data_IF_083427928231
#
_entry.id   IF_083427928231
#
_cell.length_a   1.000
_cell.length_b   1.000
_cell.length_c   1.000
_cell.angle_alpha   90.00
_cell.angle_beta   90.00
_cell.angle_gamma   90.00
#
_symmetry.space_group_name_H-M   'P 1'
#
loop_
_entity.id
_entity.type
_entity.pdbx_description
1 polymer ?
#
# COMPACT_ATOMS: atom_id res chain seq x y z
N UNK A 1 -71.61 -37.67 74.06
CA UNK A 1 -70.39 -37.88 73.84
C UNK A 1 -70.46 -36.90 72.78
N UNK A 2 -69.58 -35.84 73.11
CA UNK A 2 -69.17 -34.85 72.09
C UNK A 2 -70.21 -34.00 70.99
N UNK A 3 -70.57 -32.60 71.10
CA UNK A 3 -69.81 -31.76 70.71
C UNK A 3 -70.14 -31.58 68.99
N UNK A 4 -70.26 -30.51 68.40
CA UNK A 4 -70.90 -28.98 69.02
C UNK A 4 -71.71 -28.46 67.60
N UNK A 5 -72.90 -27.59 67.81
CA UNK A 5 -72.99 -26.31 67.74
C UNK A 5 -72.10 -25.61 66.26
N UNK A 6 -72.84 -24.68 65.49
CA UNK A 6 -73.90 -23.61 65.36
C UNK A 6 -74.24 -22.61 64.23
N UNK A 7 -75.15 -22.46 63.70
CA UNK A 7 -76.35 -21.46 63.63
C UNK A 7 -75.24 -20.98 62.34
N UNK A 8 -76.28 -20.59 61.62
CA UNK A 8 -77.52 -19.68 61.03
C UNK A 8 -77.34 -18.18 60.89
N UNK A 9 -78.05 -17.80 59.66
CA UNK A 9 -78.63 -16.58 59.69
C UNK A 9 -77.98 -15.69 58.82
N UNK A 10 -78.51 -15.15 57.25
CA UNK A 10 -78.81 -14.45 56.08
C UNK A 10 -79.45 -12.91 56.85
N UNK A 11 -78.90 -12.11 56.77
CA UNK A 11 -79.44 -10.75 56.43
C UNK A 11 -78.98 -9.79 55.10
N UNK A 12 -79.46 -8.96 54.28
CA UNK A 12 -79.28 -8.43 53.73
C UNK A 12 -79.31 -6.84 54.39
N UNK A 13 -78.05 -5.91 53.49
CA UNK A 13 -78.42 -4.23 53.49
C UNK A 13 -77.19 -3.60 53.00
N UNK A 14 -77.72 -2.74 52.62
CA UNK A 14 -77.66 -1.23 51.25
C UNK A 14 -76.59 -0.50 51.57
N UNK A 15 -75.92 -0.29 50.49
CA UNK A 15 -75.00 0.74 49.94
C UNK A 15 -75.08 1.98 51.18
N UNK A 16 -73.63 2.17 51.68
CA UNK A 16 -73.51 3.63 51.67
C UNK A 16 -71.33 3.70 51.61
N UNK A 17 -70.79 4.31 50.85
CA UNK A 17 -69.79 4.81 50.20
C UNK A 17 -69.18 4.97 51.58
N UNK A 18 -67.27 4.71 51.61
CA UNK A 18 -66.03 5.30 52.00
C UNK A 18 -65.28 5.26 53.00
N UNK A 19 -63.69 4.65 52.56
CA UNK A 19 -62.95 4.28 53.70
C UNK A 19 -62.65 3.36 54.21
N UNK A 20 -61.85 2.66 53.53
CA UNK A 20 -60.81 1.74 54.45
C UNK A 20 -59.77 1.36 52.84
N UNK A 21 -58.74 1.74 52.12
CA UNK A 21 -57.99 1.77 51.45
C UNK A 21 -56.06 1.91 51.99
N UNK A 22 -56.14 2.08 53.19
CA UNK A 22 -54.93 2.76 53.52
C UNK A 22 -54.29 1.60 54.98
N UNK A 23 -53.72 0.74 54.52
CA UNK A 23 -53.31 -0.25 55.32
C UNK A 23 -52.61 -1.67 54.53
N UNK A 24 -52.63 -1.52 53.19
CA UNK A 24 -51.22 -2.40 52.82
C UNK A 24 -50.47 -2.38 51.61
N UNK A 25 -49.81 -1.07 51.78
CA UNK A 25 -48.42 -0.81 50.92
C UNK A 25 -47.16 -0.20 51.53
N UNK A 26 -46.43 -1.23 52.56
CA UNK A 26 -45.13 -1.34 52.56
C UNK A 26 -44.43 -1.63 51.90
N UNK A 27 -43.20 -0.94 51.41
CA UNK A 27 -42.21 -1.24 51.19
C UNK A 27 -42.28 -1.71 49.47
N UNK A 28 -41.30 -0.40 48.89
CA UNK A 28 -39.99 -0.21 48.30
C UNK A 28 -39.36 0.55 47.73
N UNK A 29 -39.73 2.06 48.78
CA UNK A 29 -38.77 2.99 48.21
C UNK A 29 -37.20 2.61 48.39
N UNK A 30 -36.49 2.46 46.68
CA UNK A 30 -35.03 2.71 47.28
C UNK A 30 -34.24 3.92 48.05
N UNK A 31 -33.80 3.83 48.78
CA UNK A 31 -33.16 4.78 49.47
C UNK A 31 -32.35 5.54 48.52
N UNK A 32 -32.70 6.87 47.70
CA UNK A 32 -31.76 7.10 47.00
C UNK A 32 -30.89 7.96 48.06
N UNK A 33 -29.38 6.97 47.71
CA UNK A 33 -28.17 7.47 48.73
C UNK A 33 -28.18 9.27 48.26
N UNK A 34 -27.99 10.32 48.67
CA UNK A 34 -27.97 11.40 47.81
C UNK A 34 -26.53 11.42 47.73
N UNK A 35 -25.71 11.10 47.04
CA UNK A 35 -24.10 10.83 47.25
C UNK A 35 -24.19 12.41 46.29
N UNK A 36 -23.92 13.28 46.88
CA UNK A 36 -23.38 14.78 46.46
C UNK A 36 -22.06 14.57 46.02
N UNK A 37 -21.99 14.26 44.00
CA UNK A 37 -21.31 13.74 43.54
C UNK A 37 -20.09 15.56 43.91
N UNK A 38 -19.08 14.73 44.03
CA UNK A 38 -18.32 15.90 43.75
C UNK A 38 -17.83 16.68 42.91
N UNK A 39 -18.13 18.05 42.70
CA UNK A 39 -17.87 18.52 41.16
C UNK A 39 -16.03 18.30 40.68
N UNK A 40 -15.25 18.35 41.54
CA UNK A 40 -13.74 18.08 41.35
C UNK A 40 -13.76 16.65 40.44
N UNK A 41 -14.69 15.53 41.28
CA UNK A 41 -14.42 13.92 40.77
C UNK A 41 -15.33 14.13 39.40
N UNK A 42 -16.26 14.85 39.22
CA UNK A 42 -16.58 14.97 37.69
C UNK A 42 -15.27 15.59 37.00
N UNK A 43 -14.94 16.96 37.33
CA UNK A 43 -13.68 17.46 36.47
C UNK A 43 -12.94 16.46 36.32
N UNK A 44 -12.28 15.68 37.02
CA UNK A 44 -11.31 14.64 37.02
C UNK A 44 -11.41 13.41 36.11
N UNK A 45 -12.78 13.18 36.43
CA UNK A 45 -13.14 11.93 35.42
C UNK A 45 -13.20 12.86 33.69
N UNK A 46 -13.68 14.05 33.24
CA UNK A 46 -13.70 14.39 32.34
C UNK A 46 -12.56 14.86 31.92
N UNK A 47 -11.40 14.98 32.27
CA UNK A 47 -10.19 15.33 32.18
C UNK A 47 -9.06 14.09 31.45
N UNK A 48 -9.13 13.13 32.79
CA UNK A 48 -9.04 11.57 32.35
C UNK A 48 -9.56 11.01 31.01
N UNK A 49 -11.06 11.04 30.89
CA UNK A 49 -11.49 10.76 29.30
C UNK A 49 -10.72 11.63 28.22
N UNK A 50 -10.38 13.09 28.28
CA UNK A 50 -10.45 13.79 27.01
C UNK A 50 -8.67 13.42 27.17
N UNK A 51 -7.89 12.60 27.76
CA UNK A 51 -6.68 12.73 28.01
C UNK A 51 -6.03 11.32 26.78
N UNK A 52 -7.44 9.93 27.44
CA UNK A 52 -7.42 8.79 26.66
C UNK A 52 -7.84 9.52 25.35
N UNK A 53 -9.18 9.98 25.23
CA UNK A 53 -9.53 10.27 23.78
C UNK A 53 -8.43 11.13 22.84
N UNK A 54 -7.73 12.24 23.19
CA UNK A 54 -6.12 12.64 23.04
C UNK A 54 -4.74 11.63 22.84
N UNK A 55 -4.84 10.72 23.39
CA UNK A 55 -3.78 9.72 23.67
C UNK A 55 -4.52 8.79 22.02
N UNK A 56 -5.94 7.78 22.11
CA UNK A 56 -6.52 7.30 20.81
C UNK A 56 -5.93 8.28 19.76
N UNK A 57 -6.86 9.25 19.57
CA UNK A 57 -7.09 10.20 18.13
C UNK A 57 -5.01 10.33 17.86
N UNK A 58 -4.09 10.83 18.73
CA UNK A 58 -2.98 10.79 18.55
C UNK A 58 -2.22 9.19 18.30
N UNK A 59 -2.81 8.51 18.37
CA UNK A 59 -2.12 7.28 18.22
C UNK A 59 -2.97 6.44 16.36
N UNK A 60 -4.17 7.23 16.58
CA UNK A 60 -4.94 6.94 14.96
C UNK A 60 -4.12 7.86 13.89
N UNK A 61 -3.76 8.59 14.23
CA UNK A 61 -3.45 9.79 13.66
C UNK A 61 -1.78 9.41 13.43
N UNK A 62 -1.12 8.83 13.98
CA UNK A 62 0.40 8.26 13.98
C UNK A 62 0.12 7.10 13.11
N UNK A 63 -0.68 6.08 13.04
CA UNK A 63 -0.76 5.00 12.31
C UNK A 63 -1.51 5.58 10.67
N UNK A 64 -2.14 6.34 10.66
CA UNK A 64 -2.33 6.81 9.08
C UNK A 64 -1.07 7.64 8.17
N UNK A 65 -0.14 7.95 8.45
CA UNK A 65 0.69 8.93 7.88
C UNK A 65 2.11 8.45 6.88
N UNK A 66 2.43 7.47 6.61
CA UNK A 66 3.53 7.49 5.78
C UNK A 66 3.53 6.18 5.05
N UNK A 67 2.14 5.45 4.45
CA UNK A 67 2.87 4.34 3.40
C UNK A 67 1.74 4.89 2.04
N UNK A 68 2.95 5.60 1.48
CA UNK A 68 2.36 5.96 0.09
C UNK A 68 2.55 4.23 -0.91
N UNK A 69 1.21 4.18 -1.87
CA UNK A 69 1.05 2.97 -2.61
C UNK A 69 0.91 3.71 -3.82
N UNK A 70 2.14 3.03 -5.04
CA UNK A 70 1.70 3.60 -6.29
C UNK A 70 1.85 2.72 -7.10
N UNK A 71 0.32 2.37 -8.25
CA UNK A 71 0.24 0.94 -8.80
C UNK A 71 1.15 1.42 -10.33
N UNK A 72 1.77 2.35 -10.37
CA UNK A 72 3.08 3.20 -11.74
C UNK A 72 4.01 2.52 -11.16
N UNK A 73 4.63 1.38 -11.43
CA UNK A 73 6.14 1.16 -10.93
C UNK A 73 6.51 0.75 -12.31
N UNK A 74 7.40 0.76 -12.80
CA UNK A 74 8.23 0.07 -13.95
C UNK A 74 9.74 -0.39 -13.44
N UNK A 75 9.82 -1.62 -14.10
CA UNK A 75 11.35 -2.46 -14.06
C UNK A 75 11.88 -1.79 -14.90
N UNK A 76 13.29 -1.47 -14.71
CA UNK A 76 13.81 -0.48 -15.64
C UNK A 76 15.12 -1.14 -15.38
N UNK A 77 16.03 -1.10 -16.25
CA UNK A 77 17.32 -1.35 -16.06
C UNK A 77 18.38 -0.79 -17.28
N UNK A 78 19.54 -1.12 -16.80
CA UNK A 78 20.43 -0.67 -18.12
C UNK A 78 20.50 -1.71 -18.65
N UNK A 79 20.13 -0.87 -20.43
CA UNK A 79 20.14 -1.85 -21.39
C UNK A 79 21.18 -1.11 -22.59
N UNK A 80 22.10 -2.46 -23.61
CA UNK A 80 23.36 -2.18 -23.96
C UNK A 80 22.48 -2.53 -25.71
N UNK A 81 22.51 -1.81 -26.54
CA UNK A 81 21.79 -2.24 -27.88
C UNK A 81 23.19 -2.24 -28.31
N UNK A 82 23.42 -3.37 -29.25
CA UNK A 82 24.72 -3.97 -29.88
C UNK A 82 23.80 -3.85 -31.84
N UNK A 83 24.51 -2.91 -32.38
CA UNK A 83 24.30 -2.84 -33.49
C UNK A 83 25.90 -3.62 -34.71
N UNK A 84 25.04 -3.63 -36.06
CA UNK A 84 25.88 -3.94 -36.68
C UNK A 84 27.17 -2.87 -37.39
N UNK A 85 28.40 -3.43 -37.33
CA UNK A 85 28.92 -2.97 -37.86
C UNK A 85 29.69 -2.77 -39.33
N UNK A 86 29.00 -3.25 -39.56
CA UNK A 86 29.14 -3.58 -41.12
C UNK A 86 27.91 -4.17 -41.91
N UNK A 87 27.56 -3.68 -43.66
CA UNK A 87 26.25 -4.02 -43.99
C UNK A 87 26.89 -5.58 -44.63
N UNK A 88 25.49 -6.81 -44.34
CA UNK A 88 26.01 -8.15 -44.88
C UNK A 88 24.93 -8.86 -44.28
N UNK A 89 24.94 -10.00 -44.47
CA UNK A 89 23.84 -11.52 -44.25
C UNK A 89 24.25 -11.70 -42.58
N UNK A 90 23.65 -11.40 -41.72
CA UNK A 90 24.24 -12.58 -40.27
C UNK A 90 24.06 -13.65 -40.67
N UNK A 91 25.30 -13.99 -40.52
CA UNK A 91 26.10 -15.59 -40.72
C UNK A 91 24.89 -16.76 -39.87
N UNK A 92 25.71 -16.25 -38.35
CA UNK A 92 25.21 -16.48 -37.02
C UNK A 92 24.98 -16.05 -35.86
N UNK A 93 24.20 -16.46 -35.44
CA UNK A 93 23.51 -15.60 -33.90
C UNK A 93 23.62 -17.48 -32.69
N UNK A 94 24.44 -16.97 -32.03
CA UNK A 94 24.93 -17.83 -30.64
C UNK A 94 24.30 -17.86 -30.00
N UNK A 95 23.20 -16.72 -29.67
CA UNK A 95 22.16 -16.64 -28.59
C UNK A 95 20.96 -16.53 -28.71
N UNK A 96 20.31 -16.78 -27.72
CA UNK A 96 18.22 -17.24 -27.67
C UNK A 96 17.84 -15.47 -26.63
N UNK A 97 16.92 -15.29 -27.10
CA UNK A 97 16.36 -14.60 -25.89
C UNK A 97 16.23 -14.78 -24.44
N UNK A 98 16.40 -14.21 -23.56
CA UNK A 98 16.10 -14.58 -22.56
C UNK A 98 18.05 -15.45 -21.78
N UNK A 99 18.67 -15.75 -22.62
CA UNK A 99 19.88 -16.14 -22.37
C UNK A 99 20.51 -15.27 -21.85
N UNK A 100 21.35 -15.70 -20.34
CA UNK A 100 22.10 -15.22 -20.10
C UNK A 100 23.66 -14.80 -20.67
N UNK A 101 24.30 -13.92 -20.70
CA UNK A 101 25.44 -13.63 -21.34
C UNK A 101 26.79 -13.34 -20.62
N UNK A 102 27.87 -13.15 -20.54
CA UNK A 102 29.25 -12.89 -19.74
C UNK A 102 29.66 -11.65 -20.86
N UNK A 103 30.71 -10.34 -20.14
CA UNK A 103 30.75 -9.79 -21.13
C UNK A 103 32.24 -9.87 -21.76
N UNK A 104 31.94 -9.78 -23.26
CA UNK A 104 33.05 -10.53 -23.99
C UNK A 104 32.34 -11.56 -25.27
N UNK A 105 31.70 -12.48 -24.63
CA UNK A 105 31.32 -13.06 -24.55
C UNK A 105 30.43 -13.04 -26.64
N UNK A 106 30.92 -14.39 -27.17
CA UNK A 106 30.30 -14.20 -28.84
C UNK A 106 28.99 -13.93 -29.01
N UNK A 107 28.15 -13.03 -29.65
CA UNK A 107 26.54 -12.98 -29.49
C UNK A 107 26.31 -13.33 -31.09
N UNK A 108 27.12 -12.68 -32.04
CA UNK A 108 26.67 -12.71 -33.28
C UNK A 108 27.68 -12.35 -34.26
N UNK A 109 27.35 -13.20 -35.91
CA UNK A 109 28.58 -12.84 -36.67
C UNK A 109 27.83 -12.13 -37.58
N UNK A 110 28.50 -11.13 -38.28
CA UNK A 110 27.92 -10.66 -39.68
C UNK A 110 28.55 -10.71 -41.01
N UNK A 111 28.42 -11.32 -42.07
CA UNK A 111 29.06 -11.69 -43.40
C UNK A 111 29.94 -10.39 -43.39
N UNK A 112 31.27 -10.79 -43.58
CA UNK A 112 32.74 -9.69 -43.76
C UNK A 112 32.74 -8.72 -42.76
N UNK A 113 32.27 -9.17 -41.68
CA UNK A 113 31.53 -8.13 -40.13
C UNK A 113 32.88 -8.76 -38.94
N UNK A 114 33.74 -7.99 -37.82
CA UNK A 114 33.91 -8.42 -36.72
C UNK A 114 33.09 -9.03 -35.93
N UNK A 115 33.33 -9.90 -35.27
CA UNK A 115 32.77 -10.58 -33.96
C UNK A 115 32.22 -9.70 -33.10
N UNK A 116 30.51 -10.07 -32.94
CA UNK A 116 29.50 -8.82 -32.56
C UNK A 116 29.70 -9.64 -30.55
N UNK A 117 30.37 -8.65 -30.06
CA UNK A 117 30.58 -9.20 -28.44
C UNK A 117 29.69 -8.34 -27.57
N UNK A 118 29.14 -9.31 -26.40
CA UNK A 118 28.47 -8.20 -25.50
C UNK A 118 29.44 -7.38 -24.77
N UNK A 119 29.20 -6.38 -24.69
CA UNK A 119 30.01 -5.39 -23.90
C UNK A 119 29.60 -5.65 -22.18
N UNK A 120 28.88 -6.05 -21.43
CA UNK A 120 28.52 -6.22 -20.37
C UNK A 120 27.82 -7.53 -20.01
N UNK A 121 27.63 -7.92 -18.65
CA UNK A 121 27.12 -9.65 -18.22
C UNK A 121 25.49 -9.03 -18.17
N UNK A 122 25.00 -9.49 -18.32
CA UNK A 122 24.10 -9.47 -18.49
C UNK A 122 22.58 -10.85 -19.19
N UNK A 123 21.26 -10.46 -19.62
CA UNK A 123 20.77 -11.66 -20.25
C UNK A 123 20.19 -10.30 -21.70
N UNK A 124 20.36 -11.77 -22.59
CA UNK A 124 19.61 -11.09 -23.79
C UNK A 124 18.24 -9.99 -23.59
N UNK A 125 17.83 -9.26 -23.68
CA UNK A 125 16.43 -8.75 -23.85
C UNK A 125 15.36 -8.90 -24.71
N UNK A 126 16.24 -9.05 -26.04
CA UNK A 126 15.49 -8.97 -27.52
C UNK A 126 16.52 -9.04 -28.51
N UNK A 127 15.86 -9.76 -29.61
CA UNK A 127 16.74 -9.99 -30.72
C UNK A 127 15.77 -9.45 -31.93
N UNK A 128 16.24 -8.51 -32.78
CA UNK A 128 15.38 -8.53 -33.95
C UNK A 128 15.91 -8.47 -34.73
N UNK A 129 16.90 -9.92 -35.18
CA UNK A 129 17.61 -10.41 -36.54
C UNK A 129 17.59 -11.64 -36.12
N UNK A 130 17.85 -12.55 -37.57
CA UNK A 130 17.64 -13.94 -37.49
C UNK A 130 18.73 -14.51 -38.09
N UNK A 131 19.50 -15.68 -38.11
CA UNK A 131 20.00 -16.36 -38.56
C UNK A 131 19.87 -16.60 -40.51
N UNK A 132 20.62 -15.46 -41.84
CA UNK A 132 20.27 -15.08 -42.76
C UNK A 132 19.95 -14.03 -43.07
N UNK A 133 19.23 -13.39 -41.85
CA UNK A 133 18.87 -12.10 -42.11
C UNK A 133 19.65 -10.39 -42.93
N UNK A 134 19.28 -10.07 -43.92
CA UNK A 134 20.25 -8.68 -44.00
C UNK A 134 20.55 -7.69 -43.21
N UNK A 135 21.14 -7.40 -42.73
CA UNK A 135 21.60 -6.34 -41.78
C UNK A 135 22.77 -4.77 -42.82
N UNK A 136 21.97 -3.55 -42.29
CA UNK A 136 22.90 -2.81 -42.51
C UNK A 136 23.86 -1.99 -41.46
N UNK A 137 24.70 -1.29 -41.52
CA UNK A 137 25.61 -0.87 -40.66
C UNK A 137 24.45 0.32 -39.79
N UNK A 138 24.78 0.46 -38.18
CA UNK A 138 23.44 0.60 -37.34
C UNK A 138 22.48 -0.07 -37.16
N UNK A 139 22.16 -0.95 -37.54
CA UNK A 139 21.10 -1.81 -37.69
C UNK A 139 21.26 -2.59 -36.56
N UNK A 140 20.21 -2.30 -35.69
CA UNK A 140 20.23 -2.95 -34.09
C UNK A 140 19.90 -4.36 -34.48
N UNK A 141 20.77 -5.37 -33.70
CA UNK A 141 20.86 -6.98 -33.66
C UNK A 141 20.22 -7.57 -32.54
N UNK A 142 20.52 -6.99 -31.45
CA UNK A 142 20.15 -7.55 -30.12
C UNK A 142 20.32 -6.58 -28.90
N UNK A 143 19.62 -6.73 -27.97
CA UNK A 143 19.94 -5.73 -27.04
C UNK A 143 19.87 -7.02 -25.96
N UNK A 144 20.99 -6.43 -24.77
CA UNK A 144 21.82 -6.68 -23.82
C UNK A 144 21.11 -6.14 -22.59
N UNK A 145 20.13 -6.57 -21.82
CA UNK A 145 20.26 -5.85 -20.66
C UNK A 145 20.65 -6.39 -19.45
N UNK A 146 21.31 -5.41 -18.20
CA UNK A 146 22.18 -5.49 -17.19
C UNK A 146 21.27 -6.17 -16.01
N UNK A 147 20.99 -7.56 -15.51
CA UNK A 147 19.90 -8.01 -14.23
C UNK A 147 20.51 -7.86 -13.18
N UNK A 148 22.66 -7.67 -12.86
CA UNK A 148 22.50 -7.18 -11.42
C UNK A 148 22.09 -5.65 -11.35
N UNK A 149 22.13 -4.76 -12.08
CA UNK A 149 21.72 -3.12 -11.46
C UNK A 149 19.77 -3.11 -12.05
N UNK A 150 19.38 -3.88 -11.72
CA UNK A 150 17.83 -2.92 -11.63
C UNK A 150 16.78 -2.49 -10.86
N UNK A 151 16.66 -1.23 -11.44
CA UNK A 151 15.86 -0.56 -10.45
C UNK A 151 14.50 -0.75 -10.74
N UNK A 152 13.52 -0.05 -10.03
CA UNK A 152 11.81 0.54 -10.01
C UNK A 152 11.98 1.35 -10.32
N UNK A 153 11.01 2.12 -11.38
CA UNK A 153 10.65 3.45 -11.20
C UNK A 153 9.43 3.78 -11.48
N UNK A 154 8.99 4.38 -10.07
CA UNK A 154 7.45 4.80 -9.79
C UNK A 154 7.45 6.32 -9.71
N UNK A 155 5.98 6.54 -10.12
CA UNK A 155 4.91 7.71 -10.51
C UNK A 155 4.77 7.76 -9.23
N UNK A 156 4.92 9.27 -8.68
CA UNK A 156 4.28 9.24 -7.06
C UNK A 156 4.27 10.67 -7.28
N UNK A 157 2.43 10.85 -6.67
CA UNK A 157 1.70 12.32 -7.07
C UNK A 157 2.55 12.89 -5.73
N UNK A 158 2.52 14.61 -6.78
CA UNK A 158 3.36 15.68 -6.20
C UNK A 158 2.98 16.07 -4.43
N UNK A 159 1.49 15.89 -4.22
CA UNK A 159 1.27 16.03 -3.15
C UNK A 159 2.11 15.14 -1.70
N UNK A 160 2.29 14.04 -2.06
CA UNK A 160 2.46 12.94 -1.93
C UNK A 160 4.52 12.60 -1.36
N UNK A 161 5.08 13.18 -2.40
CA UNK A 161 6.58 13.36 -2.60
C UNK A 161 7.29 14.17 -1.54
N UNK A 162 6.24 14.94 -0.68
CA UNK A 162 6.74 15.76 0.75
C UNK A 162 7.49 14.46 1.51
N UNK A 163 6.23 13.36 1.86
CA UNK A 163 6.41 12.40 3.12
C UNK A 163 7.76 11.25 2.05
N UNK A 164 8.02 11.42 1.46
CA UNK A 164 9.13 10.32 1.00
C UNK A 164 10.36 10.44 0.48
N UNK A 165 11.08 9.96 1.40
CA UNK A 165 12.27 10.06 1.40
C UNK A 165 14.05 8.92 1.08
N UNK A 166 14.70 9.30 0.75
CA UNK A 166 15.98 8.97 0.08
C UNK A 166 16.48 7.94 1.82
N UNK A 167 16.28 6.43 1.12
CA UNK A 167 16.99 5.43 2.51
C UNK A 167 15.37 5.20 2.96
N UNK A 168 14.19 5.77 2.35
CA UNK A 168 12.74 4.76 2.88
C UNK A 168 12.77 3.14 2.69
N UNK A 169 12.63 2.52 4.00
CA UNK A 169 12.47 0.95 3.50
C UNK A 169 10.97 1.38 2.37
N UNK A 170 10.78 0.24 1.53
CA UNK A 170 9.74 -0.24 0.22
C UNK A 170 9.34 -1.01 0.04
N UNK A 171 8.30 -1.50 0.33
CA UNK A 171 8.21 -3.08 -0.17
C UNK A 171 6.72 -3.25 -1.81
N UNK A 172 7.65 -3.87 -3.04
CA UNK A 172 7.04 -3.34 -4.25
C UNK A 172 6.90 -5.10 -4.79
N UNK A 173 5.34 -5.22 -4.73
CA UNK A 173 4.51 -6.14 -5.14
C UNK A 173 4.93 -6.61 -7.23
N UNK A 174 5.48 -7.27 -7.25
CA UNK A 174 5.49 -7.51 -9.01
C UNK A 174 4.59 -9.03 -9.11
N UNK A 175 3.55 -8.43 -10.07
CA UNK A 175 2.64 -9.73 -10.48
C UNK A 175 2.72 -10.59 -11.29
N UNK A 176 4.08 -10.08 -12.10
CA UNK A 176 4.98 -11.49 -12.94
C UNK A 176 5.28 -12.44 -11.93
N UNK A 177 5.83 -11.97 -10.47
CA UNK A 177 6.14 -12.94 -9.92
C UNK A 177 5.20 -13.62 -8.20
N UNK A 178 4.05 -12.93 -8.32
CA UNK A 178 3.15 -13.55 -7.30
C UNK A 178 3.63 -12.74 -5.97
N UNK A 179 4.67 -12.06 -5.67
CA UNK A 179 5.64 -11.78 -4.69
C UNK A 179 6.36 -10.56 -4.40
N UNK A 180 6.25 -9.82 -3.18
CA UNK A 180 6.91 -8.55 -2.90
C UNK A 180 8.58 -9.08 -2.77
N UNK A 181 8.82 -7.34 -2.97
CA UNK A 181 10.59 -7.56 -2.43
C UNK A 181 11.01 -6.35 -2.51
N UNK A 182 11.54 -6.57 -1.02
CA UNK A 182 12.07 -5.07 -0.22
C UNK A 182 13.38 -4.28 -0.92
N UNK A 183 13.04 -3.46 -0.33
CA UNK A 183 13.88 -2.86 -1.12
C UNK A 183 14.27 -0.66 -0.56
N UNK A 184 14.91 0.21 -0.98
CA UNK A 184 14.91 1.38 -0.54
C UNK A 184 14.66 2.45 -1.58
N UNK A 185 14.10 3.47 -1.08
CA UNK A 185 14.72 4.54 -1.98
C UNK A 185 16.01 5.25 -2.36
N UNK A 186 16.13 4.88 -3.62
CA UNK A 186 17.16 5.27 -4.04
C UNK A 186 17.72 6.39 -4.40
N UNK A 187 16.64 7.19 -5.15
CA UNK A 187 16.72 8.68 -5.44
C UNK A 187 15.00 9.38 -5.25
N UNK A 188 15.07 10.22 -5.36
CA UNK A 188 13.53 11.13 -6.01
C UNK A 188 13.90 12.60 -6.56
N UNK A 189 13.85 12.14 -7.91
CA UNK A 189 13.63 12.98 -8.35
C UNK A 189 13.22 14.14 -8.60
N UNK A 190 13.99 15.15 -8.34
CA UNK A 190 12.83 16.64 -8.23
C UNK A 190 12.35 17.16 -9.33
N UNK A 191 12.83 16.56 -10.56
CA UNK A 191 11.59 17.32 -11.80
C UNK A 191 10.94 16.07 -12.65
N UNK A 192 9.85 16.62 -12.55
CA UNK A 192 8.44 16.04 -12.94
C UNK A 192 9.38 15.76 -14.93
N UNK A 193 9.36 14.61 -15.24
CA UNK A 193 9.56 13.68 -16.17
C UNK A 193 9.21 14.37 -17.78
N UNK A 194 8.32 15.78 -17.34
CA UNK A 194 7.96 16.18 -18.57
C UNK A 194 8.93 17.39 -19.37
N UNK A 195 10.48 18.07 -18.12
CA UNK A 195 11.03 18.75 -18.78
C UNK A 195 12.78 18.20 -19.06
N UNK A 196 12.78 16.82 -19.45
CA UNK A 196 14.09 16.47 -20.30
C UNK A 196 14.00 15.97 -21.31
N UNK A 197 12.81 16.37 -22.45
CA UNK A 197 12.59 16.18 -23.43
C UNK A 197 13.10 17.67 -24.02
N UNK A 198 14.05 18.64 -24.21
CA UNK A 198 14.24 19.08 -25.63
C UNK A 198 13.57 20.78 -25.73
N UNK A 199 12.78 20.90 -24.61
CA UNK A 199 11.92 22.17 -25.46
C UNK A 199 12.09 22.85 -23.74
N UNK A 200 12.87 23.78 -23.60
CA UNK A 200 12.83 24.60 -22.46
C UNK A 200 11.50 25.76 -22.95
N UNK A 201 10.51 25.95 -22.24
CA UNK A 201 9.67 26.60 -21.87
C UNK A 201 10.02 27.13 -20.32
N UNK A 202 10.67 28.35 -20.31
CA UNK A 202 10.83 28.80 -19.18
C UNK A 202 9.41 29.32 -18.68
N UNK A 203 9.45 29.60 -17.40
CA UNK A 203 8.11 30.02 -16.71
C UNK A 203 8.77 30.91 -15.78
N UNK A 204 9.20 32.10 -15.58
CA UNK A 204 9.26 32.96 -14.54
C UNK A 204 7.83 32.83 -14.01
N UNK A 205 8.46 33.69 -12.10
CA UNK A 205 6.97 33.61 -11.52
C UNK A 205 7.81 34.95 -10.87
N UNK A 206 6.83 35.74 -10.61
CA UNK A 206 7.20 37.57 -10.43
C UNK A 206 8.07 37.46 -8.76
#
# INVERSE_FOLDING_TARGET
MASSIATNQKTDHHNTDHQEKDEYEKEFTPKTANRKINRSMIITAVIVILLVGAGVAGYLLYQGSFYYQTNNAKVDTVIQQLTANTTGQLLRLYVAQGQAVEAGQVLAQVQRGPLIRSPIDGTVANITVHDGDYVNTADVILVVANTSDMYITANVEETNILKIKVGQPVSVYLDAYGRSFDGYVSEVAMVTSTKLSGTVSSFTTS
#
